data_IF_571795451603
#
_entry.id   IF_571795451603
#
_cell.length_a   1.000
_cell.length_b   1.000
_cell.length_c   1.000
_cell.angle_alpha   90.00
_cell.angle_beta   90.00
_cell.angle_gamma   90.00
#
_symmetry.space_group_name_H-M   'P 1'
#
loop_
_entity.id
_entity.type
_entity.pdbx_description
1 polymer ?
#
# COMPACT_ATOMS: atom_id res chain seq x y z
N UNK A 1 -6.03 -2.58 -9.95
CA UNK A 1 -4.47 -2.82 -9.08
C UNK A 1 -3.84 -4.03 -10.46
N UNK A 2 -2.57 -3.92 -10.95
CA UNK A 2 -2.04 -5.09 -11.60
C UNK A 2 -1.40 -5.81 -10.59
N UNK A 3 -1.70 -7.14 -9.96
CA UNK A 3 -0.76 -8.33 -9.13
C UNK A 3 0.35 -9.01 -9.87
N UNK A 4 1.52 -9.05 -9.29
CA UNK A 4 2.67 -9.56 -9.61
C UNK A 4 3.33 -10.83 -8.55
N UNK A 5 3.87 -11.77 -8.90
CA UNK A 5 4.14 -13.19 -8.02
C UNK A 5 5.66 -12.16 -7.77
N UNK A 6 5.91 -12.09 -6.12
CA UNK A 6 7.09 -12.30 -5.37
C UNK A 6 8.27 -13.53 -5.32
N UNK A 7 8.84 -13.29 -7.07
CA UNK A 7 9.73 -14.66 -7.41
C UNK A 7 8.93 -16.13 -6.79
N UNK A 8 9.55 -16.57 -5.77
CA UNK A 8 9.47 -17.64 -5.23
C UNK A 8 8.90 -18.39 -3.98
N UNK A 9 8.23 -16.74 -3.74
CA UNK A 9 7.72 -16.38 -2.17
C UNK A 9 6.22 -17.22 -1.88
N UNK A 10 5.72 -17.48 -3.13
CA UNK A 10 4.41 -17.54 -3.55
C UNK A 10 3.38 -16.82 -2.96
N UNK A 11 3.48 -15.63 -2.39
CA UNK A 11 3.13 -14.28 -2.52
C UNK A 11 2.69 -13.21 -4.10
N UNK A 12 1.65 -13.13 -3.82
CA UNK A 12 0.70 -12.16 -4.76
C UNK A 12 1.02 -10.99 -4.41
N UNK A 13 1.60 -10.27 -4.53
CA UNK A 13 2.10 -8.34 -4.42
C UNK A 13 1.28 -7.31 -5.44
N UNK A 14 0.67 -6.46 -5.00
CA UNK A 14 0.58 -5.07 -6.15
C UNK A 14 1.73 -4.44 -6.46
N UNK A 15 1.45 -4.71 -8.16
CA UNK A 15 2.96 -3.92 -8.81
C UNK A 15 3.56 -2.34 -8.08
N UNK A 16 2.63 -2.25 -7.27
CA UNK A 16 3.02 -0.71 -6.88
C UNK A 16 2.55 -0.82 -4.87
N UNK A 17 3.39 -0.05 -4.20
CA UNK A 17 3.30 -0.77 -2.96
C UNK A 17 2.95 0.98 -2.47
N UNK A 18 2.57 1.01 -0.97
CA UNK A 18 2.14 2.22 -0.77
C UNK A 18 3.02 2.58 0.88
N UNK A 19 3.91 3.72 0.21
CA UNK A 19 4.94 4.03 1.48
C UNK A 19 4.20 4.66 3.02
N UNK A 20 4.76 4.71 4.04
CA UNK A 20 4.49 4.77 4.78
C UNK A 20 5.11 5.53 5.87
N UNK A 21 6.65 6.31 5.36
CA UNK A 21 7.34 7.00 6.72
C UNK A 21 7.16 8.13 6.91
N UNK A 22 6.53 8.56 6.24
CA UNK A 22 5.73 10.26 6.59
C UNK A 22 4.52 10.29 7.45
N UNK A 23 4.04 8.81 7.64
CA UNK A 23 2.92 8.96 8.35
C UNK A 23 3.41 9.35 10.01
N UNK A 24 2.62 10.29 10.72
CA UNK A 24 2.73 11.05 11.94
C UNK A 24 4.36 11.64 12.01
N UNK A 25 4.06 11.89 11.19
CA UNK A 25 5.66 13.61 11.03
C UNK A 25 4.93 14.22 10.58
N UNK A 26 5.13 13.90 9.20
CA UNK A 26 4.23 14.96 7.93
C UNK A 26 2.85 14.85 7.36
N UNK A 27 2.41 13.35 7.51
CA UNK A 27 1.33 13.16 7.51
C UNK A 27 0.53 12.79 8.26
N UNK A 28 -0.48 13.67 8.62
CA UNK A 28 -1.19 13.12 9.84
C UNK A 28 -2.19 11.87 9.59
N UNK A 29 -3.05 11.37 11.22
CA UNK A 29 -3.96 10.10 10.65
C UNK A 29 -4.79 10.38 9.89
N UNK A 30 -5.73 11.13 9.81
CA UNK A 30 -6.55 11.48 9.00
C UNK A 30 -6.09 11.06 7.39
N UNK A 31 -4.86 11.60 6.94
CA UNK A 31 -4.77 11.71 5.80
C UNK A 31 -4.14 10.34 5.21
N UNK A 32 -3.39 9.90 6.64
CA UNK A 32 -2.91 8.19 6.22
C UNK A 32 -3.90 7.79 6.09
N UNK A 33 -4.87 7.41 6.97
CA UNK A 33 -6.33 6.45 6.78
C UNK A 33 -6.67 6.97 5.39
N UNK A 34 -6.66 7.90 4.97
CA UNK A 34 -7.39 8.22 3.54
C UNK A 34 -6.53 7.78 2.40
N UNK A 35 -4.92 7.91 2.56
CA UNK A 35 -4.20 7.18 1.65
C UNK A 35 -4.23 5.53 1.93
N UNK A 36 -4.37 4.95 2.99
CA UNK A 36 -4.53 4.04 3.09
C UNK A 36 -5.88 3.10 2.45
N UNK A 37 -6.73 3.98 2.78
CA UNK A 37 -8.42 3.00 1.98
C UNK A 37 -8.33 3.66 0.58
N UNK A 38 -7.99 4.76 0.08
CA UNK A 38 -7.78 4.75 -1.40
C UNK A 38 -6.55 3.48 -1.55
N UNK A 39 -5.72 2.96 -1.02
CA UNK A 39 -5.13 2.28 -2.10
C UNK A 39 -5.45 0.58 -2.23
N UNK A 40 -5.50 0.70 -0.77
CA UNK A 40 -6.62 -0.70 -0.40
C UNK A 40 -7.90 -1.20 -1.64
N UNK A 41 -8.97 0.42 -1.65
CA UNK A 41 -9.65 -0.03 -2.39
C UNK A 41 -9.54 -0.23 -4.24
N UNK A 42 -8.52 0.31 -4.09
CA UNK A 42 -8.02 0.12 -5.74
C UNK A 42 -7.02 -1.58 -5.66
N UNK A 43 -7.12 -1.65 -4.96
CA UNK A 43 -6.59 -3.52 -5.02
C UNK A 43 -5.36 -3.98 -4.42
N UNK A 44 -4.75 -2.42 -3.75
CA UNK A 44 -3.04 -2.75 -2.92
C UNK A 44 -3.21 -3.28 -1.68
N UNK A 45 -2.01 -4.36 -1.83
CA UNK A 45 -1.91 -5.15 -0.98
C UNK A 45 -0.07 -5.11 -0.16
N UNK A 46 0.46 -4.08 -1.07
CA UNK A 46 1.67 -4.32 -0.33
C UNK A 46 2.20 -2.79 0.14
N UNK A 47 2.25 -2.50 1.69
CA UNK A 47 2.39 -1.44 2.65
C UNK A 47 3.47 -2.04 3.60
#
# INVERSE_FOLDING_TARGET
>A
MEMRRAGKSGLVLSRLGLGTMTWGRDTDTHEAADQCRAYIDAGGNFF
#
